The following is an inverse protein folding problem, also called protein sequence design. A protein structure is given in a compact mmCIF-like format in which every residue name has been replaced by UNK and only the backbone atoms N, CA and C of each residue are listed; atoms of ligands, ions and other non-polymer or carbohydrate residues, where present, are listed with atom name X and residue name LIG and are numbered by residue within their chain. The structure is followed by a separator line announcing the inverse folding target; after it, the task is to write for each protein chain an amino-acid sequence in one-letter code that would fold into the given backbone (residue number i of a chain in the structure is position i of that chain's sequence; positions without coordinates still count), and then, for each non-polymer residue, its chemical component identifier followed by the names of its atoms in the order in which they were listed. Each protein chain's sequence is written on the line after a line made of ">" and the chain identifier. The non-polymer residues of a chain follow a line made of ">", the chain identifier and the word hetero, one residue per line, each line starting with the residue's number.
data_IF_963823995742
#
_entry.id   IF_963823995742
#
_cell.length_a   1.000
_cell.length_b   1.000
_cell.length_c   1.000
_cell.angle_alpha   90.00
_cell.angle_beta   90.00
_cell.angle_gamma   90.00
#
_symmetry.space_group_name_H-M   'P 1'
#
loop_
_entity.id
_entity.type
_entity.pdbx_description
1 polymer ?
#
# COMPACT_ATOMS: atom_id res chain seq x y z
N UNK A 1 -30.39 -11.42 -4.50
CA UNK A 1 -29.08 -10.72 -3.74
C UNK A 1 -28.17 -9.90 -4.72
N UNK A 2 -27.75 -9.00 -4.26
CA UNK A 2 -26.20 -8.36 -5.14
C UNK A 2 -25.31 -9.09 -4.72
N UNK A 3 -23.91 -8.52 -5.09
CA UNK A 3 -22.76 -8.94 -5.26
C UNK A 3 -21.89 -7.98 -4.61
N UNK A 4 -20.61 -7.93 -3.90
CA UNK A 4 -19.65 -7.34 -3.83
C UNK A 4 -18.66 -8.20 -4.40
N UNK A 5 -17.74 -6.97 -5.09
CA UNK A 5 -16.54 -6.92 -5.23
C UNK A 5 -15.45 -5.97 -4.03
N UNK A 6 -14.31 -6.63 -3.78
CA UNK A 6 -13.35 -6.41 -3.02
C UNK A 6 -12.16 -6.17 -3.93
N UNK A 7 -11.95 -4.55 -4.14
CA UNK A 7 -11.59 -4.54 -5.73
C UNK A 7 -9.72 -3.53 -4.85
N UNK A 8 -8.87 -4.18 -5.28
CA UNK A 8 -7.26 -3.64 -5.54
C UNK A 8 -7.32 -2.58 -6.28
N UNK A 9 -7.20 -1.04 -5.78
CA UNK A 9 -7.10 -0.02 -6.90
C UNK A 9 -5.76 0.28 -7.18
N UNK A 10 -4.86 -0.29 -7.14
CA UNK A 10 -3.44 -0.06 -7.25
C UNK A 10 -2.85 1.23 -5.87
N UNK A 11 -1.80 1.19 -6.37
CA UNK A 11 -0.48 2.08 -5.13
C UNK A 11 -0.91 3.90 -5.17
N UNK A 12 -1.28 3.66 -6.85
CA UNK A 12 -1.80 5.26 -7.02
C UNK A 12 -2.24 5.69 -8.32
N UNK A 13 -1.01 5.22 -9.18
CA UNK A 13 -1.07 5.86 -10.91
C UNK A 13 -2.24 4.63 -11.24
N UNK A 14 -3.47 5.12 -11.98
CA UNK A 14 -4.69 4.59 -12.70
C UNK A 14 -4.13 3.57 -13.48
N UNK A 15 -3.57 3.60 -14.25
CA UNK A 15 -2.90 2.97 -15.17
C UNK A 15 -2.16 1.20 -14.66
N UNK A 16 -2.40 1.42 -13.04
CA UNK A 16 -1.71 0.12 -12.28
C UNK A 16 -3.37 -0.51 -11.98
N UNK A 17 -4.21 -0.05 -11.98
CA UNK A 17 -5.49 -0.77 -11.98
C UNK A 17 -5.95 -2.10 -12.82
N UNK A 18 -6.05 -3.15 -12.17
CA UNK A 18 -6.06 -4.68 -13.33
C UNK A 18 -7.25 -4.54 -14.22
N UNK A 19 -7.53 -4.95 -15.31
CA UNK A 19 -8.75 -5.08 -16.23
C UNK A 19 -9.92 -5.80 -15.51
N UNK A 20 -9.46 -6.61 -14.74
CA UNK A 20 -10.87 -7.08 -13.18
C UNK A 20 -11.17 -5.84 -12.33
N UNK A 21 -10.47 -5.33 -12.03
CA UNK A 21 -11.15 -3.93 -11.35
C UNK A 21 -11.73 -2.86 -12.07
N UNK A 22 -11.02 -2.40 -13.36
CA UNK A 22 -11.70 -1.51 -13.79
C UNK A 22 -13.27 -2.69 -14.66
N UNK A 23 -13.42 -3.79 -15.03
CA UNK A 23 -14.73 -4.03 -14.54
C UNK A 23 -15.84 -4.43 -14.13
N UNK A 24 -15.35 -4.31 -12.55
CA UNK A 24 -15.64 -4.20 -11.35
C UNK A 24 -16.20 -2.60 -11.10
N UNK A 25 -15.65 -1.89 -11.42
CA UNK A 25 -15.81 -0.35 -11.28
C UNK A 25 -16.69 0.05 -11.96
N UNK A 26 -17.54 -0.46 -13.23
CA UNK A 26 -17.95 -0.37 -14.31
C UNK A 26 -19.29 -0.86 -14.32
N UNK A 27 -19.37 -2.27 -13.44
CA UNK A 27 -20.65 -2.04 -13.21
C UNK A 27 -21.45 -2.61 -11.61
N UNK A 28 -20.53 -1.76 -11.11
CA UNK A 28 -21.15 -0.89 -9.71
C UNK A 28 -22.36 -0.10 -9.74
N UNK A 29 -23.68 -0.65 -8.73
CA UNK A 29 -24.03 0.68 -8.59
C UNK A 29 -23.75 1.63 -7.72
N UNK A 30 -22.86 0.98 -6.42
CA UNK A 30 -22.73 1.69 -5.37
C UNK A 30 -20.87 1.45 -5.29
N UNK A 31 -20.07 2.52 -5.35
CA UNK A 31 -18.76 2.31 -4.37
C UNK A 31 -18.14 2.75 -3.13
N UNK A 32 -18.13 1.74 -2.35
CA UNK A 32 -16.90 2.49 -1.49
C UNK A 32 -15.86 2.69 -0.95
N UNK A 33 -15.48 3.67 -0.58
CA UNK A 33 -13.95 4.04 -1.02
C UNK A 33 -13.19 4.51 -0.50
N UNK A 34 -11.89 4.30 0.00
CA UNK A 34 -11.26 5.14 0.99
C UNK A 34 -10.18 5.71 0.29
N UNK A 35 -9.41 6.93 1.48
CA UNK A 35 -8.68 8.14 1.42
C UNK A 35 -7.39 7.52 0.64
N UNK A 36 -6.92 5.82 0.37
CA UNK A 36 -5.81 6.39 -0.35
C UNK A 36 -6.03 6.06 -2.31
N UNK A 37 -6.86 5.87 -2.45
CA UNK A 37 -7.41 5.76 -3.68
C UNK A 37 -7.33 7.36 -4.45
N UNK A 38 -6.22 6.51 -6.20
CA UNK A 38 -6.46 7.64 -6.73
C UNK A 38 -7.93 7.93 -7.23
N UNK A 39 -8.62 9.39 -7.23
CA UNK A 39 -9.76 10.14 -7.86
C UNK A 39 -10.32 9.78 -9.06
N UNK A 40 -9.36 9.88 -9.97
CA UNK A 40 -9.18 9.46 -11.46
C UNK A 40 -10.01 8.24 -11.32
N UNK A 41 -9.73 7.35 -10.63
CA UNK A 41 -10.38 5.63 -10.86
C UNK A 41 -11.83 6.18 -11.04
N UNK A 42 -12.36 7.06 -10.00
CA UNK A 42 -14.21 6.96 -9.91
C UNK A 42 -14.90 7.24 -11.34
N UNK A 43 -13.60 7.77 -12.09
CA UNK A 43 -14.08 8.35 -13.30
C UNK A 43 -14.71 7.24 -14.28
N UNK A 44 -13.96 5.93 -14.07
CA UNK A 44 -14.18 4.84 -14.91
C UNK A 44 -15.58 4.35 -14.31
N UNK A 45 -16.31 4.73 -13.38
CA UNK A 45 -17.46 4.23 -13.18
C UNK A 45 -18.48 4.64 -14.12
N UNK A 46 -20.12 3.99 -14.28
CA UNK A 46 -21.26 4.26 -15.32
C UNK A 46 -21.40 5.96 -14.14
N UNK A 47 -22.10 6.34 -14.90
CA UNK A 47 -22.73 7.75 -14.67
C UNK A 47 -23.78 7.78 -13.20
N UNK A 48 -24.42 6.67 -13.30
CA UNK A 48 -25.51 6.23 -11.94
C UNK A 48 -24.94 5.65 -11.12
N UNK A 49 -23.54 5.48 -10.92
CA UNK A 49 -23.27 5.00 -9.71
C UNK A 49 -22.83 5.61 -8.41
N UNK A 50 -23.38 5.67 -7.50
CA UNK A 50 -23.35 6.16 -6.08
C UNK A 50 -22.16 5.85 -5.10
N UNK A 51 -21.59 7.18 -4.78
CA UNK A 51 -20.02 6.89 -4.03
C UNK A 51 -20.28 6.91 -2.85
N UNK A 52 -20.14 6.44 -1.76
CA UNK A 52 -19.43 6.26 -0.33
C UNK A 52 -17.93 6.62 -0.20
N UNK A 53 -17.52 8.04 0.42
CA UNK A 53 -16.56 7.83 1.29
C UNK A 53 -16.46 6.73 2.92
N UNK A 54 -15.78 6.35 2.79
CA UNK A 54 -14.98 4.84 3.81
C UNK A 54 -14.17 5.77 5.02
N UNK A 55 -12.86 6.82 3.90
CA UNK A 55 -11.80 6.60 4.81
C UNK A 55 -11.79 7.30 6.63
N UNK A 56 -10.42 7.40 6.98
CA UNK A 56 -10.30 8.69 7.77
C UNK A 56 -10.80 9.68 7.02
N UNK A 57 -11.82 10.74 7.68
CA UNK A 57 -11.08 12.12 7.94
C UNK A 57 -10.97 12.43 8.82
N UNK A 58 -9.18 13.37 8.78
CA UNK A 58 -8.73 14.16 9.83
C UNK A 58 -9.81 15.25 10.97
N UNK A 59 -10.80 15.65 10.63
CA UNK A 59 -11.45 16.07 10.44
C UNK A 59 -13.29 16.24 10.99
N UNK A 60 -13.42 14.87 10.76
CA UNK A 60 -14.55 13.70 10.80
C UNK A 60 -14.40 12.97 11.49
N UNK A 61 -15.22 12.51 12.28
CA UNK A 61 -15.31 10.84 12.91
C UNK A 61 -15.25 10.19 11.54
N UNK A 62 -14.30 9.37 11.88
CA UNK A 62 -13.88 8.46 10.54
C UNK A 62 -15.05 7.00 10.27
N UNK A 63 -16.27 6.76 9.54
CA UNK A 63 -16.59 5.52 9.87
C UNK A 63 -16.36 4.19 10.36
N UNK A 64 -16.65 4.03 11.69
CA UNK A 64 -15.29 2.22 11.35
C UNK A 64 -16.10 1.21 10.86
N UNK A 65 -14.92 0.63 10.84
CA UNK A 65 -14.66 -0.55 10.29
C UNK A 65 -16.03 -1.08 10.22
N UNK A 66 -16.34 -1.28 11.07
CA UNK A 66 -17.71 -2.02 11.34
C UNK A 66 -18.94 -1.20 10.51
N UNK A 67 -19.14 -0.47 10.35
CA UNK A 67 -19.80 0.63 9.79
C UNK A 67 -19.37 0.13 8.35
N UNK A 68 -18.73 0.31 7.67
CA UNK A 68 -18.57 0.10 6.44
C UNK A 68 -18.74 -1.63 5.92
N UNK A 69 -18.35 -2.34 6.46
CA UNK A 69 -18.81 -3.60 6.74
C UNK A 69 -20.76 -3.91 6.40
N UNK A 70 -20.87 -3.20 7.74
CA UNK A 70 -22.66 -3.25 7.51
C UNK A 70 -23.07 -2.82 6.56
N UNK A 71 -22.70 -1.41 6.02
CA UNK A 71 -22.95 -0.73 4.90
C UNK A 71 -23.04 -1.89 3.53
N UNK A 72 -21.88 -2.31 3.48
CA UNK A 72 -21.83 -3.24 2.24
C UNK A 72 -22.87 -4.61 2.18
N UNK A 73 -22.89 -4.91 3.36
CA UNK A 73 -24.03 -6.17 3.79
C UNK A 73 -25.27 -5.50 3.13
N UNK A 74 -25.61 -4.44 3.85
CA UNK A 74 -27.34 -3.93 3.78
C UNK A 74 -27.29 -3.49 2.10
N UNK A 75 -26.24 -3.22 1.26
CA UNK A 75 -26.08 -2.43 0.18
C UNK A 75 -26.65 -3.97 -0.92
N UNK A 76 -25.98 -4.93 -0.39
CA UNK A 76 -25.88 -6.74 -1.14
C UNK A 76 -26.88 -6.90 -0.85
N UNK A 77 -27.59 -6.47 0.12
CA UNK A 77 -28.80 -7.30 0.44
C UNK A 77 -30.18 -6.83 -0.59
N UNK A 78 -30.03 -5.61 -0.46
CA UNK A 78 -30.88 -4.50 -1.27
C UNK A 78 -30.60 -4.73 -2.91
N UNK A 79 -29.88 -5.92 -3.14
CA UNK A 79 -29.79 -6.36 -4.70
C UNK A 79 -28.66 -5.33 -5.24
N UNK A 80 -27.99 -4.59 -5.08
CA UNK A 80 -26.87 -3.80 -5.53
C UNK A 80 -25.65 -4.42 -5.64
N UNK A 81 -25.18 -4.37 -6.68
CA UNK A 81 -23.53 -4.56 -7.19
C UNK A 81 -23.11 -3.22 -6.49
N UNK A 82 -22.12 -4.08 -5.44
CA UNK A 82 -21.06 -3.40 -4.70
C UNK A 82 -19.50 -3.22 -4.59
N UNK A 83 -18.98 -2.09 -5.33
CA UNK A 83 -17.35 -2.12 -5.26
C UNK A 83 -17.03 -1.65 -4.13
N UNK A 84 -16.38 -2.65 -3.33
CA UNK A 84 -15.26 -1.87 -2.28
C UNK A 84 -14.10 -1.69 -2.67
N UNK A 85 -14.10 -0.43 -2.99
CA UNK A 85 -12.26 -0.12 -3.28
C UNK A 85 -11.22 0.02 -2.37
N UNK A 86 -10.28 -0.21 -2.43
CA UNK A 86 -9.29 -0.43 -1.44
C UNK A 86 -7.83 0.10 -2.16
N UNK A 87 -7.07 1.29 -1.52
CA UNK A 87 -5.76 1.15 -2.03
C UNK A 87 -4.90 0.23 -1.99
N UNK A 88 -4.33 -0.21 -3.14
CA UNK A 88 -2.89 -0.96 -3.26
C UNK A 88 -4.09 -2.16 -3.59
N UNK A 89 -3.84 -3.55 -2.53
CA UNK A 89 -4.60 -4.99 -2.82
C UNK A 89 -5.34 -4.71 -1.19
N UNK A 90 -6.10 -5.78 -1.82
CA UNK A 90 -7.44 -5.56 -0.45
C UNK A 90 -6.58 -6.53 0.60
N UNK A 91 -5.82 -7.61 0.60
CA UNK A 91 -5.62 -8.51 1.23
C UNK A 91 -3.69 -8.01 1.63
N UNK A 92 -2.77 -7.47 1.01
CA UNK A 92 -1.99 -6.53 1.63
C UNK A 92 -2.33 -5.50 3.15
N UNK A 93 -2.16 -5.94 4.13
CA UNK A 93 -2.35 -4.63 4.89
C UNK A 93 -3.92 -4.22 4.75
N UNK A 94 -4.66 -4.09 3.69
CA UNK A 94 -5.58 -3.72 3.88
C UNK A 94 -7.19 -3.87 4.34
N UNK A 95 -6.99 -5.20 5.49
CA UNK A 95 -8.60 -5.31 6.03
C UNK A 95 -9.18 -6.45 5.41
N UNK A 96 -9.25 -6.53 4.00
CA UNK A 96 -10.10 -7.27 2.90
C UNK A 96 -10.20 -8.88 3.37
N UNK A 97 -9.41 -9.20 4.51
CA UNK A 97 -9.75 -10.34 5.16
C UNK A 97 -10.76 -10.69 5.67
N UNK A 98 -11.03 -9.69 6.59
CA UNK A 98 -11.97 -9.27 7.39
C UNK A 98 -12.98 -8.77 6.94
N UNK A 99 -13.23 -7.73 6.20
CA UNK A 99 -14.38 -7.40 5.05
C UNK A 99 -14.77 -8.90 4.53
N UNK A 100 -14.39 -9.84 3.57
CA UNK A 100 -14.83 -11.18 3.42
C UNK A 100 -15.51 -11.58 4.26
N UNK A 101 -14.85 -12.26 5.49
CA UNK A 101 -15.52 -12.96 6.62
C UNK A 101 -16.99 -12.26 6.94
N UNK A 102 -16.58 -10.98 6.88
CA UNK A 102 -18.32 -10.38 7.14
C UNK A 102 -19.06 -10.84 6.07
N UNK A 103 -18.52 -10.79 5.19
CA UNK A 103 -19.85 -10.82 4.43
C UNK A 103 -20.18 -12.49 3.89
N UNK A 104 -19.37 -13.32 4.55
CA UNK A 104 -19.45 -14.61 4.18
C UNK A 104 -20.39 -15.25 5.05
N UNK A 105 -20.29 -14.30 6.65
CA UNK A 105 -20.69 -14.61 7.51
C UNK A 105 -22.15 -14.50 7.07
N UNK A 106 -22.81 -13.10 6.28
CA UNK A 106 -23.91 -12.80 6.22
C UNK A 106 -24.25 -13.54 4.89
N UNK A 107 -23.67 -14.52 3.96
CA UNK A 107 -24.10 -15.17 3.03
C UNK A 107 -24.04 -14.18 1.91
N UNK A 108 -23.64 -13.52 1.76
CA UNK A 108 -23.36 -12.22 0.57
C UNK A 108 -22.26 -12.75 -0.37
N UNK A 109 -22.82 -13.46 -1.30
CA UNK A 109 -21.60 -13.04 -2.64
C UNK A 109 -20.78 -12.45 -2.54
N UNK A 110 -19.61 -12.29 -3.01
CA UNK A 110 -18.04 -11.72 -3.21
C UNK A 110 -17.17 -12.40 -4.19
N UNK A 111 -16.44 -11.34 -3.99
CA UNK A 111 -15.28 -11.66 -5.05
C UNK A 111 -14.11 -10.74 -4.38
N UNK A 112 -12.80 -11.38 -4.49
CA UNK A 112 -11.51 -10.44 -4.16
C UNK A 112 -10.88 -10.30 -5.73
N UNK A 113 -10.89 -9.26 -5.92
CA UNK A 113 -10.05 -8.58 -6.98
C UNK A 113 -8.94 -7.86 -6.71
N UNK A 114 -7.89 -8.52 -6.67
CA UNK A 114 -6.39 -8.62 -6.48
C UNK A 114 -6.00 -7.37 -7.17
N UNK A 115 -4.90 -5.82 -6.69
CA UNK A 115 -4.52 -4.82 -7.09
C UNK A 115 -2.67 -5.07 -7.07
N UNK A 116 -2.32 -3.77 -7.38
CA UNK A 116 -0.67 -4.01 -7.35
C UNK A 116 -0.74 -3.14 -6.09
N UNK A 117 0.33 -4.15 -4.47
CA UNK A 117 0.45 -3.21 -3.74
C UNK A 117 1.69 -2.45 -3.93
N UNK A 118 1.57 -1.23 -3.15
CA UNK A 118 2.38 -0.26 -2.98
C UNK A 118 4.13 -1.31 -2.48
N UNK A 119 3.84 -2.53 -1.67
CA UNK A 119 5.55 -2.48 -1.59
C UNK A 119 5.83 -3.19 -2.90
N UNK A 120 5.36 -3.21 -4.14
CA UNK A 120 5.79 -3.74 -5.61
C UNK A 120 6.52 -2.45 -6.06
N UNK A 121 4.74 -1.87 -6.50
CA UNK A 121 4.73 -0.56 -7.25
C UNK A 121 5.97 0.33 -6.76
N UNK A 122 5.59 1.10 -5.42
CA UNK A 122 6.72 2.16 -5.45
C UNK A 122 8.07 2.17 -5.35
N UNK A 123 8.61 1.00 -4.88
CA UNK A 123 10.12 0.16 -5.40
C UNK A 123 10.20 0.30 -6.69
N UNK A 124 9.56 -0.60 -7.54
CA UNK A 124 9.78 -0.17 -8.80
C UNK A 124 9.45 1.36 -9.72
N UNK A 125 8.60 2.04 -9.46
CA UNK A 125 9.00 3.50 -10.00
C UNK A 125 10.20 4.53 -8.79
N UNK A 126 10.39 3.69 -8.28
CA UNK A 126 11.62 4.42 -7.46
C UNK A 126 13.09 3.78 -8.18
N UNK A 127 13.00 2.87 -9.08
CA UNK A 127 14.11 2.16 -9.87
C UNK A 127 14.70 0.99 -8.87
N UNK A 128 14.06 0.49 -7.70
CA UNK A 128 14.69 -0.12 -7.10
C UNK A 128 13.60 -1.63 -7.07
N UNK A 129 14.21 -3.01 -7.41
CA UNK A 129 13.74 -3.97 -7.42
C UNK A 129 13.62 -4.51 -6.28
N UNK A 130 12.47 -5.57 -5.83
CA UNK A 130 12.07 -5.95 -4.45
C UNK A 130 12.86 -7.23 -4.38
N UNK A 131 13.63 -7.79 -5.87
CA UNK A 131 14.50 -8.92 -5.79
C UNK A 131 15.51 -8.96 -6.61
N UNK A 132 16.67 -9.65 -6.72
CA UNK A 132 17.50 -9.67 -7.55
C UNK A 132 18.16 -10.28 -7.42
N UNK A 133 19.15 -11.05 -8.83
CA UNK A 133 20.05 -12.09 -8.57
C UNK A 133 20.77 -12.31 -7.55
N UNK A 134 21.80 -10.78 -7.89
CA UNK A 134 22.81 -10.63 -6.90
C UNK A 134 23.24 -9.64 -5.46
N UNK A 135 22.05 -9.32 -5.33
CA UNK A 135 21.58 -8.96 -4.03
C UNK A 135 19.90 -9.20 -3.12
N UNK A 136 19.40 -10.05 -3.52
CA UNK A 136 18.32 -10.42 -2.67
C UNK A 136 17.61 -11.67 -3.06
N UNK A 137 17.73 -12.80 -2.63
CA UNK A 137 16.51 -13.61 -2.66
C UNK A 137 15.74 -14.02 -2.02
N UNK A 138 15.26 -12.98 -0.98
CA UNK A 138 13.87 -12.83 -0.44
C UNK A 138 12.87 -11.83 -0.15
N UNK A 139 12.07 -11.49 -0.14
CA UNK A 139 11.48 -9.97 0.56
C UNK A 139 10.70 -10.33 1.48
N UNK A 140 10.11 -9.32 2.01
CA UNK A 140 9.13 -9.72 3.04
C UNK A 140 8.42 -8.29 3.41
N UNK A 141 6.97 -8.39 3.18
CA UNK A 141 6.39 -7.24 3.12
C UNK A 141 5.76 -7.33 4.76
N UNK A 142 6.29 -5.89 5.18
CA UNK A 142 5.89 -6.29 6.77
C UNK A 142 5.32 -4.49 7.17
N UNK A 143 4.63 -4.84 8.55
CA UNK A 143 3.60 -3.78 9.17
C UNK A 143 4.31 -3.10 9.99
N UNK A 144 4.82 -1.82 9.99
CA UNK A 144 5.56 -1.16 11.41
C UNK A 144 4.22 -1.65 13.03
N UNK A 145 2.86 -1.58 12.67
CA UNK A 145 1.70 -1.76 13.21
C UNK A 145 1.80 -2.99 14.23
N UNK A 146 2.43 -2.98 15.58
CA UNK A 146 2.27 -4.29 16.39
C UNK A 146 1.07 -4.77 16.37
N UNK A 147 0.87 -6.37 16.48
CA UNK A 147 0.02 -6.77 17.04
C UNK A 147 -0.48 -6.71 18.66
N UNK A 148 -1.22 -6.81 19.13
CA UNK A 148 -1.71 -7.14 21.11
C UNK A 148 -0.74 -8.76 20.92
N UNK A 149 -0.24 -8.32 21.87
CA UNK A 149 0.45 -9.82 22.77
C UNK A 149 1.64 -9.95 21.74
N UNK A 150 2.23 -9.30 20.12
CA UNK A 150 3.72 -9.57 19.65
C UNK A 150 4.60 -9.25 21.05
N UNK A 151 5.86 -10.00 20.98
CA UNK A 151 6.90 -9.77 21.31
C UNK A 151 7.45 -9.37 20.20
N UNK A 152 7.68 -7.81 20.28
CA UNK A 152 8.30 -6.65 19.72
C UNK A 152 9.81 -7.01 19.42
N UNK A 153 10.61 -7.51 20.47
CA UNK A 153 11.97 -7.60 19.79
C UNK A 153 12.45 -8.64 19.53
N UNK A 154 11.75 -9.98 19.78
CA UNK A 154 11.95 -11.26 19.06
C UNK A 154 10.97 -10.86 17.35
N UNK A 155 10.10 -10.59 17.01
CA UNK A 155 9.92 -9.77 15.93
C UNK A 155 10.99 -9.23 14.66
N UNK A 156 11.15 -8.17 15.34
CA UNK A 156 12.23 -7.38 14.86
C UNK A 156 13.86 -7.89 14.66
N UNK A 157 14.29 -9.07 15.70
CA UNK A 157 15.49 -9.72 15.65
C UNK A 157 15.18 -11.08 14.37
N UNK A 158 13.95 -11.51 13.70
CA UNK A 158 14.04 -12.38 13.13
C UNK A 158 13.72 -11.65 11.91
N UNK A 159 13.58 -10.31 11.37
CA UNK A 159 13.47 -9.24 10.41
C UNK A 159 14.58 -9.36 10.33
N UNK A 160 15.88 -8.79 11.07
CA UNK A 160 17.01 -8.67 11.12
C UNK A 160 17.79 -9.86 10.26
N UNK A 161 17.75 -10.79 10.73
CA UNK A 161 18.06 -12.11 10.27
C UNK A 161 17.68 -12.59 9.16
N UNK A 162 16.46 -12.68 8.80
CA UNK A 162 15.95 -13.35 7.74
C UNK A 162 15.51 -12.50 6.45
N UNK A 163 14.65 -11.80 6.18
CA UNK A 163 14.85 -11.43 4.91
C UNK A 163 15.85 -10.37 4.05
N UNK A 164 16.54 -10.58 3.32
CA UNK A 164 17.41 -9.51 2.83
C UNK A 164 16.65 -8.47 2.39
N UNK A 165 15.39 -8.42 1.98
CA UNK A 165 14.84 -7.09 0.93
C UNK A 165 13.29 -7.21 2.43
N UNK A 166 13.60 -5.76 2.86
CA UNK A 166 12.06 -5.54 3.95
C UNK A 166 11.53 -4.20 3.12
N UNK A 167 10.31 -4.34 2.83
CA UNK A 167 9.15 -3.32 2.26
C UNK A 167 8.35 -2.92 3.56
N UNK A 168 8.57 -2.10 4.24
CA UNK A 168 7.95 -1.80 5.56
C UNK A 168 6.86 -1.09 5.09
N UNK A 169 5.27 -1.49 5.56
CA UNK A 169 4.43 -0.24 5.84
C UNK A 169 4.35 -0.08 6.60
N UNK A 170 3.21 1.69 6.91
CA UNK A 170 2.97 2.19 8.22
C UNK A 170 4.27 2.63 8.76
N UNK A 171 5.36 2.69 8.24
CA UNK A 171 6.56 2.66 9.44
C UNK A 171 7.07 4.28 9.65
N UNK A 172 6.92 5.08 9.01
CA UNK A 172 7.45 6.01 8.91
C UNK A 172 7.68 7.25 10.28
N UNK A 173 6.63 7.51 10.58
CA UNK A 173 6.39 7.36 12.10
C UNK A 173 7.27 6.69 13.54
N UNK A 174 8.04 5.89 12.50
CA UNK A 174 8.46 4.82 13.81
C UNK A 174 9.86 4.64 12.83
N UNK A 175 10.24 5.13 12.11
CA UNK A 175 11.50 5.43 11.26
C UNK A 175 12.97 4.92 12.12
N UNK A 176 12.98 5.91 13.17
CA UNK A 176 13.69 5.32 14.10
C UNK A 176 14.34 4.48 14.92
N UNK A 177 12.96 4.16 15.45
CA UNK A 177 12.54 2.86 15.82
C UNK A 177 12.93 1.35 15.35
N UNK A 178 12.37 1.18 14.06
CA UNK A 178 12.53 0.20 13.07
C UNK A 178 14.31 0.41 12.72
N UNK A 179 15.11 1.58 12.27
CA UNK A 179 16.66 1.53 12.38
C UNK A 179 17.39 1.13 13.73
N UNK A 180 16.73 1.92 14.89
CA UNK A 180 17.56 1.31 16.26
C UNK A 180 17.22 -0.21 16.30
N UNK A 181 16.14 -1.02 16.44
CA UNK A 181 15.57 -2.29 16.26
C UNK A 181 16.84 -3.56 15.72
N UNK A 182 16.07 -2.84 14.26
CA UNK A 182 17.10 -3.60 13.39
C UNK A 182 18.74 -3.92 13.27
N UNK A 183 19.56 -2.65 13.34
CA UNK A 183 20.68 -2.40 13.67
C UNK A 183 21.12 -3.31 15.41
N UNK A 184 20.31 -2.78 16.32
CA UNK A 184 20.94 -3.71 17.60
C UNK A 184 20.65 -5.29 17.67
N UNK A 185 19.69 -5.69 16.67
CA UNK A 185 19.68 -7.40 16.07
C UNK A 185 20.44 -7.74 15.44
N UNK A 186 21.64 -6.89 15.08
CA UNK A 186 22.91 -7.20 13.89
C UNK A 186 22.59 -7.07 12.80
N UNK A 187 21.84 -6.42 11.86
CA UNK A 187 22.13 -5.27 10.88
C UNK A 187 22.52 -4.47 10.72
N UNK A 188 23.76 -4.80 9.65
CA UNK A 188 24.85 -3.14 9.41
C UNK A 188 23.77 -2.10 9.55
N UNK A 189 24.52 -0.87 10.17
CA UNK A 189 24.31 0.27 10.03
C UNK A 189 24.28 1.22 8.91
N UNK A 190 25.44 0.31 7.50
CA UNK A 190 24.99 0.67 6.25
C UNK A 190 24.53 -0.14 5.32
N UNK A 191 23.47 -0.80 5.83
CA UNK A 191 22.70 -1.58 5.33
C UNK A 191 21.40 -0.12 4.48
N UNK A 192 21.68 -0.67 3.22
CA UNK A 192 20.67 0.93 2.35
C UNK A 192 19.24 0.56 2.83
N UNK A 193 18.87 2.05 2.67
CA UNK A 193 17.57 2.26 2.71
C UNK A 193 17.18 2.99 2.00
N UNK A 194 15.62 2.58 1.22
CA UNK A 194 15.00 4.15 0.46
C UNK A 194 13.80 3.98 1.16
N UNK A 195 13.42 5.67 1.21
CA UNK A 195 11.88 6.07 1.40
C UNK A 195 11.13 6.82 0.37
N UNK A 196 10.08 5.62 -0.24
CA UNK A 196 9.49 6.34 -1.76
C UNK A 196 8.01 7.04 -0.74
N UNK A 197 7.74 8.59 -0.86
CA UNK A 197 6.74 9.26 -0.59
C UNK A 197 6.22 9.59 -1.71
N UNK A 198 4.27 8.86 -1.99
CA UNK A 198 3.58 8.84 -2.69
C UNK A 198 3.90 8.28 -3.96
N UNK A 199 4.16 7.22 -3.79
CA UNK A 199 4.92 6.08 -4.49
C UNK A 199 3.97 6.05 -5.86
N UNK A 200 4.50 6.17 -7.34
CA UNK A 200 3.70 5.98 -8.28
C UNK A 200 2.70 7.23 -8.63
N UNK A 201 2.90 8.25 -8.10
CA UNK A 201 2.41 9.51 -8.29
C UNK A 201 3.23 10.44 -8.92
N UNK A 202 2.95 11.56 -9.22
CA UNK A 202 3.37 12.75 -9.56
C UNK A 202 4.02 13.43 -8.68
N UNK A 203 3.68 13.12 -7.48
CA UNK A 203 4.15 13.60 -6.19
C UNK A 203 5.20 12.44 -5.79
N UNK A 204 5.68 11.63 -6.28
CA UNK A 204 6.76 10.82 -5.70
C UNK A 204 7.95 11.85 -5.49
N UNK A 205 8.16 11.25 -4.34
CA UNK A 205 10.00 11.74 -4.19
C UNK A 205 10.49 10.23 -2.93
N UNK A 206 11.62 10.27 -3.62
CA UNK A 206 12.51 8.84 -2.92
C UNK A 206 13.66 9.57 -2.58
N UNK A 207 13.87 9.28 -0.92
CA UNK A 207 15.46 9.58 -0.32
C UNK A 207 15.76 8.50 0.27
N UNK A 208 16.95 8.41 0.16
CA UNK A 208 18.12 7.24 0.34
C UNK A 208 19.11 7.57 1.19
N UNK A 209 19.26 6.43 1.99
CA UNK A 209 20.20 6.76 2.81
C UNK A 209 20.94 5.40 3.26
N UNK A 210 21.19 4.74 4.64
CA UNK A 210 22.22 4.10 5.22
C UNK A 210 20.96 3.68 6.42
N UNK A 211 20.51 3.07 7.23
CA UNK A 211 19.77 2.49 8.80
C UNK A 211 20.53 3.54 9.62
N UNK A 212 21.86 4.00 9.68
CA UNK A 212 22.29 4.76 10.10
C UNK A 212 22.19 6.17 10.08
N UNK A 213 21.99 6.60 9.30
CA UNK A 213 21.86 8.41 8.33
C UNK A 213 20.12 8.06 7.41
N UNK A 214 19.65 7.60 7.29
CA UNK A 214 18.47 7.62 6.94
C UNK A 214 17.32 8.58 7.48
N UNK A 215 17.21 9.02 9.24
CA UNK A 215 16.39 9.38 10.30
C UNK A 215 16.70 10.49 9.50
N UNK A 216 17.87 11.67 9.81
CA UNK A 216 18.42 12.92 9.02
C UNK A 216 17.86 13.22 7.78
N UNK A 217 17.99 12.50 7.09
CA UNK A 217 17.21 13.12 5.73
C UNK A 217 15.78 12.39 5.71
N UNK A 218 15.39 12.17 6.43
CA UNK A 218 13.49 11.98 6.44
C UNK A 218 12.71 12.86 6.89
N UNK A 219 13.31 13.97 7.29
CA UNK A 219 12.71 15.10 7.38
C UNK A 219 11.27 15.63 6.90
N UNK A 220 11.23 15.23 5.79
CA UNK A 220 10.14 16.05 5.13
C UNK A 220 9.03 14.82 4.28
N UNK A 221 9.40 13.55 4.51
CA UNK A 221 8.35 12.88 4.38
C UNK A 221 7.68 12.51 5.33
N UNK A 222 6.38 12.48 4.41
CA UNK A 222 4.97 11.99 5.37
C UNK A 222 4.34 10.69 5.03
N UNK A 223 3.58 10.22 5.22
CA UNK A 223 2.76 9.23 5.16
C UNK A 223 1.43 9.44 4.07
N UNK A 224 1.74 9.12 2.96
CA UNK A 224 1.89 7.64 2.67
C UNK A 224 3.13 7.37 1.95
N UNK A 225 3.90 6.45 2.42
CA UNK A 225 5.20 6.51 1.96
C UNK A 225 5.92 4.73 2.53
N UNK A 226 6.62 4.02 1.44
CA UNK A 226 7.34 2.46 1.36
C UNK A 226 8.24 2.74 1.90
N UNK A 227 8.73 2.14 2.88
CA UNK A 227 10.18 2.02 3.48
C UNK A 227 11.03 1.05 2.95
N UNK A 228 12.21 0.70 1.94
CA UNK A 228 12.49 -0.23 1.33
C UNK A 228 13.93 -0.74 1.96
N UNK A 229 14.42 -1.51 2.61
CA UNK A 229 15.60 -1.81 3.52
C UNK A 229 15.72 -3.14 2.96
N UNK A 230 17.94 -2.44 2.47
CA UNK A 230 18.13 -3.75 1.81
C UNK A 230 19.27 -3.79 0.80
N UNK A 231 20.22 -3.95 0.13
CA UNK A 231 21.05 -4.26 -0.70
C UNK A 231 20.60 -3.89 -2.32
N UNK A 232 19.05 -4.23 -2.49
CA UNK A 232 18.60 -3.89 -3.84
C UNK A 232 18.58 -2.70 -3.83
N UNK A 233 18.43 -1.21 -2.80
CA UNK A 233 18.54 -0.07 -2.64
C UNK A 233 19.66 0.67 -3.75
N UNK A 234 20.69 0.19 -3.79
CA UNK A 234 21.66 0.29 -4.21
C UNK A 234 22.02 0.38 -5.92
N UNK A 235 20.60 -0.96 -6.31
CA UNK A 235 20.13 -0.95 -7.74
C UNK A 235 19.76 0.54 -8.43
N UNK A 236 18.67 1.53 -7.87
CA UNK A 236 18.39 3.01 -8.05
C UNK A 236 19.45 3.42 -8.93
N UNK A 237 21.22 3.75 -8.61
CA UNK A 237 21.74 4.15 -9.16
C UNK A 237 22.34 4.08 -10.72
N UNK A 238 22.14 2.85 -10.70
CA UNK A 238 22.00 2.03 -12.10
C UNK A 238 21.02 1.70 -13.17
N UNK A 239 20.17 1.63 -12.35
CA UNK A 239 18.60 1.65 -13.37
C UNK A 239 18.41 3.17 -13.35
N UNK A 240 18.66 3.68 -14.67
CA UNK A 240 17.70 4.68 -14.88
C UNK A 240 17.03 4.31 -16.29
N UNK A 241 15.80 4.74 -16.04
CA UNK A 241 14.67 4.07 -16.82
C UNK A 241 13.39 5.40 -17.34
N UNK A 242 13.40 6.01 -18.32
CA UNK A 242 12.55 6.57 -18.84
C UNK A 242 11.35 7.09 -18.16
N UNK A 243 10.68 6.01 -17.25
CA UNK A 243 9.99 6.70 -16.28
C UNK A 243 9.84 7.58 -15.19
N UNK A 244 11.15 7.66 -14.71
CA UNK A 244 11.98 8.27 -13.74
C UNK A 244 12.12 10.12 -14.19
N UNK A 245 12.51 10.01 -15.44
CA UNK A 245 13.06 11.31 -16.27
C UNK A 245 11.48 12.08 -16.23
N UNK A 246 10.57 11.14 -16.75
CA UNK A 246 9.33 12.16 -17.45
C UNK A 246 8.62 12.37 -16.27
N UNK A 247 8.96 12.23 -14.63
CA UNK A 247 8.71 12.87 -13.80
C UNK A 247 9.22 13.93 -13.10
N UNK A 248 10.68 13.87 -13.75
CA UNK A 248 11.33 15.63 -13.34
C UNK A 248 11.21 15.94 -14.53
N UNK A 249 11.09 16.13 -15.64
CA UNK A 249 10.68 16.94 -16.77
C UNK A 249 9.54 17.52 -16.67
N UNK A 250 8.20 17.20 -15.90
CA UNK A 250 7.16 17.95 -15.85
C UNK A 250 7.37 18.93 -14.69
N UNK A 251 7.85 19.15 -13.86
CA UNK A 251 8.21 20.15 -12.76
C UNK A 251 8.85 21.73 -13.45
N UNK A 252 9.41 20.98 -14.55
CA UNK A 252 10.24 22.67 -15.73
C UNK A 252 9.32 22.92 -16.54
N UNK A 253 8.12 23.04 -16.57
CA UNK A 253 7.35 23.01 -17.71
C UNK A 253 6.08 24.05 -17.03
#
# INVERSE_FOLDING_TARGET
>A
MGKVFLVGAGPGDPDLLTIKGLKAIKKADVILYDRLINKEILEFASPSTKFFYCGKDPNKHSLPQEETNKMMVTLAKKGHTVTRLKGGDPFVFGRGGEEAEVLANHNIPFEIVPGITSGIAAPAYAGIPVTHRDFSSSVAFVTAVNKPGMDKEQYWEHLANGPETLCVYMGVKRLPEICDLLTKHGRSSETPVALVHMGTSIRQKTITGTLGNIVDKAHQITNPAMIIIGDVVHMRETVSYTHLRAHETREDL
#
